data_IF_495065428827
#
_entry.id   IF_495065428827
#
_cell.length_a   1.000
_cell.length_b   1.000
_cell.length_c   1.000
_cell.angle_alpha   90.00
_cell.angle_beta   90.00
_cell.angle_gamma   90.00
#
_symmetry.space_group_name_H-M   'P 1'
#
loop_
_entity.id
_entity.type
_entity.pdbx_description
1 polymer ?
#
# COMPACT_ATOMS: atom_id res chain seq x y z
N UNK A 1 -22.54 -12.97 -30.25
CA UNK A 1 -21.75 -13.93 -29.16
C UNK A 1 -20.55 -13.91 -28.08
N UNK A 2 -19.58 -14.04 -27.40
CA UNK A 2 -18.40 -14.00 -27.23
C UNK A 2 -17.56 -12.84 -27.09
N UNK A 3 -17.92 -12.72 -25.45
CA UNK A 3 -16.74 -13.03 -25.04
C UNK A 3 -15.30 -12.07 -25.08
N UNK A 4 -15.29 -11.07 -24.10
CA UNK A 4 -14.64 -11.62 -22.69
C UNK A 4 -14.53 -10.49 -21.99
N UNK A 5 -14.71 -10.55 -20.20
CA UNK A 5 -14.46 -9.80 -19.27
C UNK A 5 -12.78 -9.60 -19.07
N UNK A 6 -12.92 -8.30 -19.35
CA UNK A 6 -10.91 -7.56 -18.91
C UNK A 6 -11.37 -7.09 -17.72
N UNK A 7 -11.00 -8.55 -16.91
CA UNK A 7 -10.25 -8.05 -15.42
C UNK A 7 -9.35 -7.00 -15.39
N UNK A 8 -9.74 -5.59 -14.88
CA UNK A 8 -8.89 -4.61 -14.49
C UNK A 8 -7.67 -4.74 -13.20
N UNK A 9 -6.40 -6.09 -13.60
CA UNK A 9 -6.01 -6.61 -12.69
C UNK A 9 -4.61 -5.02 -13.38
N UNK A 10 -4.60 -3.88 -12.68
CA UNK A 10 -3.48 -3.29 -12.24
C UNK A 10 -2.50 -4.09 -11.21
N UNK A 11 -1.94 -4.86 -12.06
CA UNK A 11 -0.16 -5.20 -11.67
C UNK A 11 0.60 -4.49 -11.85
N UNK A 12 0.61 -4.00 -10.24
CA UNK A 12 2.00 -3.18 -10.36
C UNK A 12 3.32 -3.81 -9.97
N UNK A 13 3.69 -4.59 -10.11
CA UNK A 13 5.39 -4.93 -9.73
C UNK A 13 5.66 -5.09 -8.24
N UNK A 14 5.97 -6.37 -8.30
CA UNK A 14 6.01 -6.79 -6.73
C UNK A 14 8.29 -6.73 -7.33
N UNK A 15 8.51 -5.13 -6.77
CA UNK A 15 9.86 -4.48 -6.91
C UNK A 15 10.49 -4.62 -5.66
N UNK A 16 11.55 -5.06 -4.98
CA UNK A 16 12.19 -5.13 -4.09
C UNK A 16 11.12 -5.88 -2.79
N UNK A 17 12.43 -5.82 -2.03
CA UNK A 17 12.13 -6.92 -0.53
C UNK A 17 11.56 -5.98 0.52
N UNK A 18 10.00 -5.12 0.09
CA UNK A 18 9.46 -4.16 0.76
C UNK A 18 8.33 -5.34 1.89
N UNK A 19 8.39 -4.84 2.75
CA UNK A 19 7.49 -5.34 3.91
C UNK A 19 5.91 -4.80 3.82
N UNK A 20 4.76 -5.32 4.47
CA UNK A 20 3.50 -5.19 4.54
C UNK A 20 3.45 -5.18 5.93
N UNK A 21 3.15 -3.94 6.69
CA UNK A 21 2.78 -3.63 7.88
C UNK A 21 1.47 -3.11 8.62
N UNK A 22 0.50 -4.29 9.77
CA UNK A 22 -0.51 -4.69 9.82
C UNK A 22 -0.91 -3.71 11.18
N UNK A 23 -1.40 -2.17 11.10
CA UNK A 23 -1.70 -1.95 12.44
C UNK A 23 -2.79 -2.74 13.07
N UNK A 24 -2.22 -3.22 14.12
CA UNK A 24 -2.70 -4.08 15.37
C UNK A 24 -4.30 -3.33 16.08
N UNK A 25 -4.16 -2.03 15.88
CA UNK A 25 -5.53 -1.69 16.08
C UNK A 25 -6.88 -1.49 15.25
N UNK A 26 -6.68 -1.38 14.38
CA UNK A 26 -7.58 -1.56 12.84
C UNK A 26 -7.55 -2.53 11.92
N UNK A 27 -6.27 -2.90 11.69
CA UNK A 27 -6.30 -4.26 10.91
C UNK A 27 -5.44 -3.89 9.56
N UNK A 28 -5.82 -2.58 9.25
CA UNK A 28 -5.15 -1.74 8.37
C UNK A 28 -3.81 -2.28 7.76
N UNK A 29 -3.54 -2.76 6.52
CA UNK A 29 -2.00 -3.30 5.70
C UNK A 29 -1.47 -1.85 4.85
N UNK A 30 -0.67 -1.45 5.49
CA UNK A 30 0.39 -0.58 4.88
C UNK A 30 1.69 -1.47 4.47
N UNK A 31 1.34 -1.18 3.06
CA UNK A 31 2.69 -1.48 1.94
C UNK A 31 3.64 -0.95 1.41
N UNK A 32 4.75 -0.87 1.82
CA UNK A 32 6.25 0.20 1.93
C UNK A 32 6.06 0.57 0.17
N UNK A 33 5.66 -0.24 -0.66
CA UNK A 33 6.16 -0.16 -2.16
C UNK A 33 4.92 0.60 -2.21
N UNK A 34 3.89 0.53 -1.94
CA UNK A 34 2.62 1.68 -2.35
C UNK A 34 2.67 3.25 -1.54
N UNK A 35 3.49 3.16 -0.56
CA UNK A 35 3.34 4.35 0.75
C UNK A 35 1.89 4.77 1.14
N UNK A 36 1.71 5.66 1.01
CA UNK A 36 0.13 6.17 1.80
C UNK A 36 0.19 8.00 0.81
N UNK A 37 0.29 7.77 -0.32
CA UNK A 37 -0.23 9.09 -1.06
C UNK A 37 -1.32 10.22 -0.74
N UNK A 38 -2.39 10.00 0.07
CA UNK A 38 -2.68 10.33 0.38
C UNK A 38 -2.83 11.47 1.33
N UNK A 39 -1.83 10.93 2.51
CA UNK A 39 -0.81 11.42 3.82
C UNK A 39 0.26 11.72 3.22
N UNK A 40 0.75 11.84 2.14
CA UNK A 40 1.95 12.46 1.62
C UNK A 40 3.23 11.85 1.88
N UNK A 41 2.54 10.07 2.04
CA UNK A 41 3.40 9.13 1.73
C UNK A 41 4.10 8.54 1.14
N UNK A 42 4.99 8.71 0.25
CA UNK A 42 4.96 8.54 -1.06
C UNK A 42 5.48 6.91 -1.31
N UNK A 43 5.50 6.35 -2.29
CA UNK A 43 5.62 4.91 -2.51
C UNK A 43 6.96 4.49 -2.70
N UNK A 44 7.04 3.43 -1.76
CA UNK A 44 8.08 3.15 -1.21
C UNK A 44 8.95 3.65 0.38
N UNK A 45 8.33 4.09 0.83
CA UNK A 45 8.87 4.62 2.29
C UNK A 45 8.32 3.50 3.01
N UNK A 46 9.47 3.27 3.32
CA UNK A 46 9.75 2.30 4.64
C UNK A 46 9.27 2.68 6.27
N UNK A 47 8.55 1.68 7.01
CA UNK A 47 7.94 2.22 8.28
C UNK A 47 8.87 2.72 8.87
N UNK A 48 10.06 2.59 9.32
CA UNK A 48 10.91 3.62 9.82
C UNK A 48 11.03 5.42 9.28
N UNK A 49 10.60 5.35 8.48
CA UNK A 49 10.59 6.53 7.67
C UNK A 49 9.13 7.38 7.47
N UNK A 50 8.09 6.59 8.24
CA UNK A 50 6.85 7.18 8.25
C UNK A 50 6.56 7.90 9.37
N UNK A 51 6.49 8.92 9.63
CA UNK A 51 5.97 10.21 10.84
C UNK A 51 5.29 9.34 12.05
N UNK A 52 5.89 9.35 12.90
CA UNK A 52 4.76 8.98 14.16
C UNK A 52 4.18 9.51 15.21
N UNK A 53 3.78 10.61 13.98
CA UNK A 53 2.57 11.80 14.06
C UNK A 53 1.25 11.06 13.06
N UNK A 54 2.01 9.96 12.29
CA UNK A 54 0.45 9.62 11.19
C UNK A 54 0.13 8.84 11.92
N UNK A 55 -1.35 8.72 11.21
CA UNK A 55 -2.41 7.99 11.94
C UNK A 55 -2.93 6.99 10.66
N UNK A 56 -2.86 5.70 11.00
CA UNK A 56 -3.54 4.97 10.05
C UNK A 56 -5.34 5.50 9.69
N UNK A 57 -5.75 5.51 8.63
CA UNK A 57 -6.89 6.37 7.66
C UNK A 57 -8.10 5.47 8.27
N UNK A 58 -7.50 4.15 8.56
CA UNK A 58 -9.14 3.50 8.96
C UNK A 58 -9.08 3.01 10.57
#
# INVERSE_FOLDING_TARGET
>A
MNAVSQVKSSETKQTAAYKIWECLVCGLLYDESKGWPEDNIPPGTRWEDVPEDWECPD
#
